data_IF_585917250552
#
_entry.id   IF_585917250552
#
_cell.length_a   1.000
_cell.length_b   1.000
_cell.length_c   1.000
_cell.angle_alpha   90.00
_cell.angle_beta   90.00
_cell.angle_gamma   90.00
#
_symmetry.space_group_name_H-M   'P 1'
#
loop_
_entity.id
_entity.type
_entity.pdbx_description
1 polymer ?
#
# COMPACT_ATOMS: atom_id res chain seq x y z
N UNK A 1 -13.59 -16.64 9.33
CA UNK A 1 -13.41 -15.20 8.31
C UNK A 1 -12.67 -15.82 7.01
N UNK A 2 -13.38 -15.18 5.77
CA UNK A 2 -12.53 -15.68 4.61
C UNK A 2 -11.50 -14.83 4.25
N UNK A 3 -10.19 -15.50 3.69
CA UNK A 3 -9.34 -15.13 3.23
C UNK A 3 -9.68 -13.43 2.71
N UNK A 4 -10.52 -13.58 2.03
CA UNK A 4 -10.95 -11.83 0.90
C UNK A 4 -11.43 -10.68 1.68
N UNK A 5 -11.59 -11.20 3.06
CA UNK A 5 -11.69 -10.04 3.74
C UNK A 5 -10.52 -9.73 4.49
N UNK A 6 -9.65 -10.30 4.70
CA UNK A 6 -8.15 -10.00 5.01
C UNK A 6 -7.73 -8.98 4.00
N UNK A 7 -7.61 -9.50 2.90
CA UNK A 7 -7.14 -8.99 1.59
C UNK A 7 -7.42 -7.78 1.29
N UNK A 8 -9.18 -7.04 1.44
CA UNK A 8 -9.93 -5.82 1.80
C UNK A 8 -9.67 -4.93 2.28
N UNK A 9 -9.07 -5.65 3.68
CA UNK A 9 -8.78 -4.57 4.84
C UNK A 9 -7.40 -4.53 4.35
N UNK A 10 -6.56 -4.98 4.11
CA UNK A 10 -4.70 -4.82 3.93
C UNK A 10 -4.99 -3.59 2.91
N UNK A 11 -5.80 -3.83 1.76
CA UNK A 11 -5.93 -3.05 0.59
C UNK A 11 -6.12 -1.73 1.65
N UNK A 12 -7.49 -1.34 2.01
CA UNK A 12 -8.13 -0.42 2.86
C UNK A 12 -6.81 0.75 3.66
N UNK A 13 -5.89 -0.14 4.10
CA UNK A 13 -5.04 0.45 4.71
C UNK A 13 -3.66 0.64 4.22
N UNK A 14 -3.54 0.03 2.87
CA UNK A 14 -2.71 0.61 2.15
C UNK A 14 -2.97 1.85 1.35
N UNK A 15 -4.28 2.26 1.32
CA UNK A 15 -4.87 3.22 0.90
C UNK A 15 -4.67 4.76 1.85
N UNK A 16 -5.05 4.42 3.39
CA UNK A 16 -4.87 5.28 4.25
C UNK A 16 -3.39 5.47 4.21
N UNK A 17 -3.05 4.63 4.01
CA UNK A 17 -1.22 4.79 4.50
C UNK A 17 -0.69 5.81 3.39
N UNK A 18 -1.11 5.61 2.01
CA UNK A 18 -0.67 6.37 0.80
C UNK A 18 -1.35 7.89 1.11
N UNK A 19 -2.78 8.25 1.71
CA UNK A 19 -3.05 9.43 1.79
C UNK A 19 -2.31 10.13 2.90
N UNK A 20 -2.08 9.44 3.67
CA UNK A 20 -0.99 10.25 4.73
C UNK A 20 0.17 10.46 4.43
N UNK A 21 1.07 9.40 3.50
CA UNK A 21 2.12 10.12 3.04
C UNK A 21 2.34 11.46 2.33
N UNK A 22 0.99 11.36 1.45
CA UNK A 22 0.58 12.27 0.55
C UNK A 22 0.64 14.00 0.88
N UNK A 23 -0.57 13.45 2.35
CA UNK A 23 -0.17 15.18 3.01
C UNK A 23 0.92 15.20 3.63
N UNK A 24 1.67 14.28 4.09
CA UNK A 24 3.00 14.92 4.79
C UNK A 24 3.98 15.15 3.73
N UNK A 25 3.90 14.96 2.67
CA UNK A 25 4.43 15.49 1.43
C UNK A 25 4.37 16.69 0.88
N UNK A 26 2.69 17.43 0.66
CA UNK A 26 2.22 18.41 1.03
C UNK A 26 2.69 19.44 2.02
N UNK A 27 2.64 18.99 3.39
CA UNK A 27 3.26 19.48 4.41
C UNK A 27 4.86 19.59 4.39
N UNK A 28 5.60 19.02 3.78
CA UNK A 28 6.58 19.17 4.09
C UNK A 28 7.36 18.22 5.06
N UNK A 29 6.61 17.58 5.41
CA UNK A 29 7.05 16.73 6.97
C UNK A 29 7.63 14.85 6.30
N UNK A 30 8.39 14.79 6.72
CA UNK A 30 9.02 13.63 6.50
C UNK A 30 7.89 12.40 7.01
N UNK A 31 7.77 11.41 5.90
CA UNK A 31 6.65 10.47 5.76
C UNK A 31 7.78 8.75 5.57
N UNK A 32 8.85 8.79 5.99
CA UNK A 32 9.55 7.71 6.06
C UNK A 32 9.09 6.51 6.82
N UNK A 33 8.42 6.91 8.04
CA UNK A 33 7.97 5.78 9.22
C UNK A 33 6.61 5.00 7.97
N UNK A 34 6.04 5.94 7.30
CA UNK A 34 4.94 5.67 6.46
C UNK A 34 5.29 4.95 5.44
N UNK A 35 6.26 5.55 4.65
CA UNK A 35 6.36 4.59 4.04
C UNK A 35 6.66 3.00 4.24
N UNK A 36 7.92 3.26 5.03
CA UNK A 36 7.90 1.72 5.84
C UNK A 36 7.20 0.73 6.20
N UNK A 37 6.10 1.41 6.50
CA UNK A 37 4.80 0.59 6.96
C UNK A 37 3.86 0.79 5.76
N UNK A 38 3.46 1.52 4.81
CA UNK A 38 3.21 1.16 3.53
C UNK A 38 4.18 -0.58 2.96
N UNK A 39 5.17 -0.38 3.02
CA UNK A 39 6.07 -1.80 2.48
C UNK A 39 5.65 -2.56 3.09
N UNK A 40 5.88 -2.75 4.59
CA UNK A 40 5.37 -3.58 5.04
C UNK A 40 3.76 -4.86 4.91
N UNK A 41 3.08 -3.34 4.26
CA UNK A 41 1.73 -3.87 3.99
C UNK A 41 1.42 -4.65 2.73
N UNK A 42 2.24 -4.14 1.93
CA UNK A 42 2.61 -4.44 0.66
C UNK A 42 3.09 -6.09 0.80
N UNK A 43 4.05 -6.37 1.32
CA UNK A 43 4.66 -7.27 1.13
C UNK A 43 3.68 -8.46 2.59
N UNK A 44 2.79 -8.07 3.33
CA UNK A 44 2.25 -9.26 3.74
C UNK A 44 0.55 -9.31 3.14
N UNK A 45 0.58 -8.30 1.89
CA UNK A 45 -0.72 -8.49 0.67
C UNK A 45 -0.27 -9.07 -0.45
N UNK A 46 1.39 -9.43 -0.38
CA UNK A 46 1.95 -10.06 -1.30
C UNK A 46 1.92 -11.47 -0.83
N UNK A 47 2.14 -12.16 0.38
CA UNK A 47 2.01 -13.41 0.72
C UNK A 47 0.35 -13.91 1.01
N UNK A 48 -0.25 -13.28 1.28
CA UNK A 48 -1.95 -13.35 0.79
C UNK A 48 -2.46 -13.83 -0.17
N UNK A 49 -2.07 -13.28 -1.16
CA UNK A 49 -2.14 -13.23 -2.55
C UNK A 49 -1.12 -13.90 -3.65
N UNK A 50 -1.41 -14.96 -3.81
CA UNK A 50 -0.49 -15.89 -4.99
C UNK A 50 -0.34 -15.06 -6.11
N UNK A 51 0.50 -15.20 -7.27
CA UNK A 51 1.51 -14.67 -8.40
C UNK A 51 0.42 -14.28 -9.08
N UNK A 52 -1.04 -14.40 -9.35
CA UNK A 52 -1.82 -13.35 -10.12
C UNK A 52 -1.94 -12.14 -10.15
N UNK A 53 -2.22 -11.33 -8.93
CA UNK A 53 -2.15 -9.97 -8.82
C UNK A 53 -1.34 -9.21 -8.87
N UNK A 54 -0.40 -9.71 -9.22
CA UNK A 54 1.26 -8.69 -9.09
C UNK A 54 1.27 -7.87 -10.31
N UNK A 55 0.36 -8.17 -11.63
CA UNK A 55 -0.19 -7.24 -12.32
C UNK A 55 -0.69 -5.99 -12.26
N UNK A 56 -1.84 -6.16 -11.03
CA UNK A 56 -2.59 -5.31 -10.79
C UNK A 56 -1.63 -3.53 -9.84
N UNK A 57 -1.46 -4.67 -8.78
CA UNK A 57 -0.18 -3.31 -7.92
C UNK A 57 0.93 -2.62 -8.83
N UNK A 58 1.31 -2.97 -9.80
CA UNK A 58 2.11 -2.62 -10.52
C UNK A 58 1.43 -1.00 -11.29
N UNK A 59 0.03 -0.77 -11.46
CA UNK A 59 -0.73 0.59 -11.79
C UNK A 59 -0.65 1.55 -10.77
N UNK A 60 -0.19 1.14 -9.62
CA UNK A 60 -0.55 1.54 -8.04
C UNK A 60 1.15 2.52 -7.91
N UNK A 61 2.10 1.64 -7.93
CA UNK A 61 3.14 2.28 -7.87
C UNK A 61 4.05 3.23 -8.70
N UNK A 62 3.04 3.25 -10.11
CA UNK A 62 3.31 4.33 -11.26
C UNK A 62 3.32 5.48 -10.64
N UNK A 63 2.26 5.94 -9.81
CA UNK A 63 1.51 6.87 -9.64
C UNK A 63 2.87 7.77 -8.48
N UNK A 64 3.93 7.35 -8.23
CA UNK A 64 5.21 8.30 -7.44
C UNK A 64 6.41 8.25 -8.60
N UNK A 65 5.72 7.88 -9.67
CA UNK A 65 7.55 7.54 -10.77
C UNK A 65 7.13 8.56 -12.31
N UNK A 66 5.86 9.11 -11.95
CA UNK A 66 5.94 10.22 -13.52
C UNK A 66 5.60 11.45 -12.90
#
# INVERSE_FOLDING_TARGET
MTKHKTITTIEKEINKVNDEIDMRIIQGLAYRAEAKRHKTLLQKLRSEVRPTWQYRLSRMVTSFLL
#
